data_IF_834324486813
#
_entry.id   IF_834324486813
#
_cell.length_a   1.000
_cell.length_b   1.000
_cell.length_c   1.000
_cell.angle_alpha   90.00
_cell.angle_beta   90.00
_cell.angle_gamma   90.00
#
_symmetry.space_group_name_H-M   'P 1'
#
loop_
_entity.id
_entity.type
_entity.pdbx_description
1 polymer ?
#
# COMPACT_ATOMS: atom_id res chain seq x y z
N UNK A 1 7.23 12.66 -4.55
CA UNK A 1 6.05 11.36 -3.41
C UNK A 1 4.62 12.06 -3.68
N UNK A 2 4.01 10.68 -3.76
CA UNK A 2 2.53 11.30 -3.81
C UNK A 2 1.78 10.03 -2.81
N UNK A 3 0.56 10.69 -2.48
CA UNK A 3 -0.21 10.07 -1.21
C UNK A 3 -0.90 9.44 -2.29
N UNK A 4 -1.08 8.04 -2.09
CA UNK A 4 -2.37 6.96 -2.33
C UNK A 4 -3.30 7.49 -1.74
N UNK A 5 -4.43 7.08 -2.93
CA UNK A 5 -6.05 7.43 -2.26
C UNK A 5 -5.90 6.73 -0.95
N UNK A 6 -6.60 7.37 -0.05
CA UNK A 6 -7.34 7.09 1.56
C UNK A 6 -5.92 7.32 2.07
N UNK A 7 -4.65 8.11 1.77
CA UNK A 7 -3.75 8.50 2.46
C UNK A 7 -3.60 9.00 2.36
N UNK A 8 -2.84 10.16 3.39
CA UNK A 8 -2.20 11.89 3.46
C UNK A 8 -3.17 12.67 3.36
N UNK A 9 -2.85 13.36 2.32
CA UNK A 9 -3.63 14.33 1.34
C UNK A 9 -4.65 14.11 0.49
N UNK A 10 -4.43 12.58 0.32
CA UNK A 10 -5.53 11.73 -0.73
C UNK A 10 -6.54 11.41 0.38
N UNK A 11 -6.97 11.25 1.30
CA UNK A 11 -7.33 10.65 2.39
C UNK A 11 -9.28 11.16 2.06
N UNK A 12 -9.36 12.16 1.52
CA UNK A 12 -11.12 12.54 0.77
C UNK A 12 -11.29 11.99 -0.17
N UNK A 13 -10.79 11.40 -0.91
CA UNK A 13 -10.60 10.23 -1.95
C UNK A 13 -11.37 9.05 -1.54
N UNK A 14 -11.23 8.69 -0.38
CA UNK A 14 -11.84 7.59 0.28
C UNK A 14 -13.13 7.18 0.20
N UNK A 15 -13.41 6.20 -0.73
CA UNK A 15 -14.78 5.56 -0.52
C UNK A 15 -15.10 4.53 -0.66
N UNK A 16 -15.38 3.56 0.53
CA UNK A 16 -15.31 2.42 0.65
C UNK A 16 -16.33 1.42 -0.16
N UNK A 17 -17.51 2.58 -0.41
CA UNK A 17 -18.82 1.40 -1.40
C UNK A 17 -18.42 1.53 -2.86
N UNK A 18 -17.04 2.23 -3.40
CA UNK A 18 -16.49 2.37 -4.86
C UNK A 18 -15.18 1.68 -4.62
N UNK A 19 -14.99 0.74 -3.44
CA UNK A 19 -13.65 0.10 -3.44
C UNK A 19 -14.08 -1.03 -4.13
N UNK A 20 -13.20 -1.56 -5.37
CA UNK A 20 -12.85 -2.99 -6.13
C UNK A 20 -11.83 -4.19 -5.90
N UNK A 21 -11.05 -3.04 -5.30
CA UNK A 21 -9.64 -4.07 -5.43
C UNK A 21 -8.53 -3.26 -5.65
N UNK A 22 -7.18 -2.75 -5.74
CA UNK A 22 -6.12 -2.15 -6.33
C UNK A 22 -5.96 -2.01 -7.39
N UNK A 23 -6.80 -1.89 -8.28
CA UNK A 23 -7.01 -1.37 -9.69
C UNK A 23 -7.23 0.16 -9.15
N UNK A 24 -7.94 0.70 -8.19
CA UNK A 24 -7.90 1.92 -8.15
C UNK A 24 -6.86 3.13 -7.48
N UNK A 25 -5.51 2.14 -7.16
CA UNK A 25 -4.48 2.76 -7.25
C UNK A 25 -3.45 2.68 -8.59
N UNK A 26 -3.59 1.70 -9.21
CA UNK A 26 -2.94 2.06 -10.36
C UNK A 26 -3.32 2.93 -11.45
N UNK A 27 -4.92 3.38 -11.52
CA UNK A 27 -5.61 3.55 -12.37
C UNK A 27 -5.26 5.29 -11.86
N UNK A 28 -5.10 5.96 -10.43
CA UNK A 28 -4.85 6.90 -9.75
C UNK A 28 -3.84 7.30 -9.92
N UNK A 29 -2.52 6.35 -10.07
CA UNK A 29 -1.31 6.26 -10.89
C UNK A 29 -0.77 6.70 -12.32
N UNK A 30 -1.83 5.85 -13.06
CA UNK A 30 -1.97 6.18 -14.70
C UNK A 30 -2.30 7.78 -14.76
N UNK A 31 -3.81 7.90 -13.99
CA UNK A 31 -3.95 9.79 -14.01
C UNK A 31 -2.93 10.63 -13.70
N UNK A 32 -1.70 10.33 -12.90
CA UNK A 32 -0.95 11.31 -12.45
C UNK A 32 0.13 11.23 -13.49
N UNK A 33 0.40 9.96 -13.96
CA UNK A 33 1.70 10.27 -15.07
C UNK A 33 0.91 10.77 -16.19
N UNK A 34 0.10 10.85 -16.67
CA UNK A 34 -0.53 11.45 -17.99
C UNK A 34 -0.55 13.01 -17.88
N UNK A 35 -0.32 13.83 -16.26
CA UNK A 35 -0.30 15.11 -15.65
C UNK A 35 1.00 15.36 -15.94
N UNK A 36 2.23 14.15 -16.08
CA UNK A 36 3.35 14.77 -16.37
C UNK A 36 3.79 14.93 -17.62
N UNK A 37 4.79 16.11 -18.11
CA UNK A 37 5.49 16.06 -19.36
C UNK A 37 6.35 14.93 -19.76
N UNK A 38 7.29 14.66 -18.97
CA UNK A 38 8.26 13.67 -19.36
C UNK A 38 7.91 12.34 -18.67
N UNK A 39 8.55 11.42 -19.04
CA UNK A 39 8.44 10.10 -18.77
C UNK A 39 9.33 10.33 -17.30
N UNK A 40 9.07 9.00 -16.61
CA UNK A 40 10.11 9.30 -14.96
C UNK A 40 9.94 7.54 -14.46
N UNK A 41 10.73 7.79 -13.40
CA UNK A 41 11.19 6.13 -12.83
C UNK A 41 10.11 6.30 -11.97
N UNK A 42 9.86 4.88 -11.12
CA UNK A 42 8.73 4.63 -10.91
C UNK A 42 9.33 3.84 -9.44
N UNK A 43 9.06 4.33 -8.64
CA UNK A 43 9.80 3.57 -7.17
C UNK A 43 8.61 3.04 -6.17
N UNK A 44 8.99 1.88 -5.86
CA UNK A 44 7.53 1.53 -5.13
C UNK A 44 7.98 0.55 -3.98
N UNK A 45 6.98 0.59 -2.76
CA UNK A 45 7.14 -0.80 -1.55
C UNK A 45 6.04 -1.35 -1.93
N UNK A 46 5.76 -2.34 -1.48
CA UNK A 46 4.75 -3.40 -1.86
C UNK A 46 4.07 -3.22 -2.18
N UNK A 47 2.41 -2.95 -1.92
CA UNK A 47 1.24 -2.24 -2.63
C UNK A 47 2.06 -0.97 -3.88
N UNK A 48 2.67 0.11 -3.20
CA UNK A 48 3.17 0.73 -4.65
C UNK A 48 3.93 0.12 -5.50
N UNK A 49 4.89 -0.86 -5.04
CA UNK A 49 5.09 -1.20 -6.01
C UNK A 49 4.84 -2.06 -7.20
N UNK A 50 3.33 -2.97 -6.88
CA UNK A 50 2.69 -3.89 -7.69
C UNK A 50 1.86 -2.93 -8.58
N UNK A 51 1.31 -1.72 -7.93
CA UNK A 51 0.52 -0.78 -8.60
C UNK A 51 1.53 0.05 -9.57
N UNK A 52 2.83 0.09 -8.87
CA UNK A 52 3.84 0.74 -9.96
C UNK A 52 4.03 -0.43 -11.37
N UNK A 53 4.09 -1.65 -11.18
CA UNK A 53 4.09 -2.36 -12.11
C UNK A 53 3.19 -2.44 -13.35
N UNK A 54 2.01 -2.37 -12.73
CA UNK A 54 0.12 -2.47 -13.21
C UNK A 54 0.41 -0.70 -13.79
N UNK A 55 0.90 0.30 -13.47
CA UNK A 55 1.52 1.24 -14.35
C UNK A 55 1.90 1.69 -15.58
N UNK A 56 2.85 0.91 -15.20
CA UNK A 56 4.04 0.66 -16.52
C UNK A 56 3.68 -0.07 -17.30
N UNK A 57 3.18 -1.30 -17.14
CA UNK A 57 2.72 -1.87 -18.38
C UNK A 57 1.37 -1.36 -19.25
N UNK A 58 0.70 -0.07 -18.52
CA UNK A 58 0.09 0.12 -19.59
C UNK A 58 0.19 1.63 -19.94
N UNK A 59 1.11 2.27 -19.29
CA UNK A 59 1.42 3.46 -19.98
C UNK A 59 3.57 3.34 -20.21
N UNK A 60 3.87 2.46 -20.64
CA UNK A 60 5.38 2.35 -21.09
C UNK A 60 6.21 3.44 -22.10
N UNK A 61 5.02 4.43 -21.85
CA UNK A 61 5.71 5.57 -22.73
C UNK A 61 6.05 6.85 -21.62
N UNK A 62 5.30 6.54 -20.39
CA UNK A 62 5.26 7.06 -19.50
C UNK A 62 6.19 6.93 -18.17
N UNK A 63 6.88 5.48 -18.59
CA UNK A 63 7.58 5.02 -17.41
C UNK A 63 9.06 4.54 -18.03
N UNK A 64 10.02 5.65 -17.84
CA UNK A 64 11.39 4.97 -18.18
C UNK A 64 12.05 3.99 -17.54
N UNK A 65 11.78 3.38 -15.37
CA UNK A 65 12.30 2.43 -15.38
C UNK A 65 11.24 1.98 -13.98
N UNK A 66 11.63 0.72 -13.50
CA UNK A 66 11.22 0.36 -11.99
C UNK A 66 12.16 0.36 -10.97
N UNK A 67 12.14 0.55 -9.49
CA UNK A 67 12.80 0.19 -8.33
C UNK A 67 11.29 -0.27 -7.49
N UNK A 68 11.55 -1.18 -7.39
CA UNK A 68 10.36 -2.18 -6.75
C UNK A 68 11.13 -2.50 -5.83
N UNK A 69 10.02 -2.71 -3.93
CA UNK A 69 10.75 -3.30 -2.78
C UNK A 69 9.60 -3.99 -2.25
N UNK A 70 9.85 -5.12 -2.91
CA UNK A 70 8.94 -6.17 -2.13
C UNK A 70 7.81 -5.94 -2.32
N UNK A 71 7.40 -6.25 -3.87
CA UNK A 71 6.05 -5.82 -4.63
C UNK A 71 5.20 -7.37 -3.80
N UNK A 72 4.06 -7.33 -3.91
CA UNK A 72 3.23 -8.19 -4.15
C UNK A 72 3.03 -9.03 -4.80
N UNK A 73 3.59 -10.11 -5.24
CA UNK A 73 3.78 -10.98 -6.05
C UNK A 73 2.93 -12.16 -6.19
N UNK A 74 1.57 -12.65 -6.13
CA UNK A 74 1.28 -14.02 -5.52
C UNK A 74 1.60 -15.10 -6.58
N UNK A 75 1.86 -15.99 -6.44
CA UNK A 75 1.29 -17.32 -7.80
C UNK A 75 0.71 -17.26 -7.49
N UNK A 76 -0.12 -18.21 -8.93
CA UNK A 76 -1.41 -18.40 -9.56
C UNK A 76 -2.21 -19.58 -8.67
N UNK A 77 -1.63 -20.01 -7.65
CA UNK A 77 -2.41 -21.02 -6.53
C UNK A 77 -2.77 -20.24 -4.96
N UNK A 78 -1.65 -19.23 -4.90
CA UNK A 78 -2.15 -18.56 -3.78
C UNK A 78 -3.29 -17.49 -4.19
N UNK A 79 -3.36 -17.01 -5.81
CA UNK A 79 -4.48 -15.95 -5.97
C UNK A 79 -5.48 -16.53 -5.71
N UNK A 80 -5.65 -17.79 -6.56
CA UNK A 80 -6.67 -18.57 -6.19
C UNK A 80 -7.87 -18.66 -4.93
N UNK A 81 -6.64 -19.42 -3.89
CA UNK A 81 -7.06 -19.65 -2.34
C UNK A 81 -7.42 -18.11 -1.91
N UNK A 82 -7.05 -16.59 -2.49
CA UNK A 82 -7.63 -15.77 -1.80
C UNK A 82 -8.98 -15.18 -2.25
N UNK A 83 -8.80 -15.64 -3.95
CA UNK A 83 -9.80 -15.58 -4.13
C UNK A 83 -11.58 -15.98 -3.61
N UNK A 84 -11.31 -17.60 -3.43
CA UNK A 84 -12.29 -18.51 -2.36
C UNK A 84 -12.36 -18.00 -1.15
N UNK A 85 -11.45 -17.17 -0.84
CA UNK A 85 -11.37 -16.43 0.49
C UNK A 85 -12.26 -15.49 0.80
N UNK A 86 -12.50 -14.55 -0.38
CA UNK A 86 -13.18 -13.02 -0.76
C UNK A 86 -14.66 -13.91 -0.73
N UNK A 87 -14.97 -14.81 -1.98
CA UNK A 87 -15.84 -15.56 -2.30
C UNK A 87 -16.63 -16.07 -1.13
N UNK A 88 -15.94 -16.71 -0.31
CA UNK A 88 -16.66 -16.97 1.29
C UNK A 88 -16.74 -15.67 2.27
N UNK A 89 -16.82 -14.66 1.74
CA UNK A 89 -17.02 -13.53 2.69
C UNK A 89 -16.10 -13.60 3.88
N UNK A 90 -14.45 -14.60 3.78
CA UNK A 90 -13.56 -14.43 4.87
C UNK A 90 -12.32 -13.65 4.44
N UNK A 91 -12.17 -12.88 3.68
CA UNK A 91 -11.28 -12.07 3.45
C UNK A 91 -10.92 -10.95 4.29
N UNK A 92 -12.13 -10.91 5.27
CA UNK A 92 -11.50 -9.84 6.23
C UNK A 92 -10.98 -10.44 7.74
N UNK A 93 -11.00 -11.46 7.11
CA UNK A 93 -9.78 -12.59 8.98
C UNK A 93 -8.84 -12.62 8.37
N UNK A 94 -8.14 -12.22 7.03
CA UNK A 94 -6.68 -12.32 6.63
C UNK A 94 -6.17 -11.63 7.84
N UNK A 95 -5.18 -12.11 7.88
CA UNK A 95 -3.96 -11.43 9.61
C UNK A 95 -4.00 -9.76 9.52
N UNK A 96 -3.70 -10.07 8.13
CA UNK A 96 -3.20 -8.14 7.55
C UNK A 96 -4.15 -7.53 8.04
N UNK A 97 -5.73 -8.04 7.20
CA UNK A 97 -6.70 -6.96 7.22
C UNK A 97 -7.68 -6.41 8.53
N UNK A 98 -7.82 -8.35 9.57
CA UNK A 98 -7.99 -7.90 10.85
C UNK A 98 -7.17 -7.18 11.90
N UNK A 99 -5.95 -6.85 11.12
CA UNK A 99 -4.60 -6.53 12.53
C UNK A 99 -4.64 -4.64 11.88
N UNK A 100 -5.32 -4.26 10.68
CA UNK A 100 -5.35 -3.42 10.31
C UNK A 100 -6.82 -2.97 10.59
N UNK A 101 -7.93 -3.45 10.90
CA UNK A 101 -9.51 -3.10 11.36
C UNK A 101 -9.37 -2.77 13.08
N UNK A 102 -8.07 -3.33 13.72
CA UNK A 102 -8.46 -2.90 14.78
C UNK A 102 -7.42 -2.01 15.40
N UNK A 103 -6.57 -1.26 14.60
CA UNK A 103 -5.75 -0.18 14.96
C UNK A 103 -6.49 1.15 15.48
N UNK A 104 -5.42 1.29 17.05
CA UNK A 104 -6.09 2.32 17.17
C UNK A 104 -6.13 3.76 15.99
N UNK A 105 -7.10 4.27 16.77
CA UNK A 105 -7.21 5.40 14.97
C UNK A 105 -6.76 7.21 15.55
N UNK A 106 -7.07 7.16 16.97
CA UNK A 106 -6.86 8.40 17.64
C UNK A 106 -6.17 8.19 18.93
N UNK A 107 -5.00 9.48 18.70
CA UNK A 107 -3.97 9.69 20.34
C UNK A 107 -4.62 10.87 20.89
N UNK A 108 -3.90 11.02 22.15
CA UNK A 108 -3.68 12.84 22.61
C UNK A 108 -2.20 13.29 22.06
N UNK A 109 -1.41 12.62 21.56
CA UNK A 109 -0.28 13.26 20.91
C UNK A 109 0.65 12.51 20.27
N UNK A 110 1.59 12.92 19.27
CA UNK A 110 2.22 11.93 18.41
C UNK A 110 3.21 10.60 19.73
N UNK A 111 3.25 11.98 20.89
CA UNK A 111 4.17 10.98 22.12
C UNK A 111 3.46 10.08 22.41
N UNK A 112 1.70 10.05 22.46
CA UNK A 112 0.86 8.65 23.06
C UNK A 112 1.10 7.98 21.99
N UNK A 113 1.09 7.62 20.49
CA UNK A 113 1.34 7.29 19.37
C UNK A 113 2.39 6.05 19.34
N UNK A 114 4.14 7.29 19.58
CA UNK A 114 5.17 6.84 19.82
C UNK A 114 5.44 5.55 20.43
N UNK A 115 4.29 5.33 22.35
CA UNK A 115 5.00 5.11 23.30
C UNK A 115 4.07 3.90 22.58
N UNK A 116 2.58 3.63 21.71
CA UNK A 116 1.98 2.80 21.57
C UNK A 116 2.31 1.43 20.62
N UNK A 117 3.10 2.41 19.56
CA UNK A 117 3.81 1.49 18.45
C UNK A 117 5.27 0.69 19.14
N UNK A 118 5.96 1.31 20.15
CA UNK A 118 7.34 1.14 20.71
C UNK A 118 7.24 -0.53 20.66
N UNK A 119 8.04 -1.27 20.17
CA UNK A 119 8.46 -2.88 20.65
C UNK A 119 7.00 -3.60 20.34
N UNK A 120 6.64 -3.38 19.37
CA UNK A 120 5.35 -3.99 18.79
C UNK A 120 4.98 -4.16 17.07
N UNK A 121 4.17 -4.97 17.04
CA UNK A 121 3.93 -5.68 16.12
C UNK A 121 4.84 -5.17 14.89
N UNK A 122 4.87 -5.15 13.51
CA UNK A 122 5.61 -4.88 12.92
C UNK A 122 6.78 -3.93 13.06
N UNK A 123 6.17 -2.92 14.60
CA UNK A 123 7.51 -1.98 14.33
C UNK A 123 8.48 -2.20 15.39
N UNK A 124 8.36 -3.53 16.16
CA UNK A 124 9.40 -4.25 17.12
C UNK A 124 11.07 -4.35 16.80
N UNK A 125 11.54 -4.75 15.47
CA UNK A 125 12.48 -4.06 15.05
C UNK A 125 13.27 -2.61 14.63
N UNK A 126 11.96 -1.57 14.83
CA UNK A 126 12.17 -0.38 13.95
C UNK A 126 13.53 0.53 14.70
N UNK A 127 14.21 1.23 14.35
CA UNK A 127 15.37 2.04 15.14
C UNK A 127 14.06 3.22 15.51
N UNK A 128 14.34 3.58 16.37
CA UNK A 128 13.76 5.02 16.94
C UNK A 128 13.70 5.95 16.06
N UNK A 129 14.51 6.49 15.47
CA UNK A 129 14.11 7.33 14.18
C UNK A 129 13.55 6.66 13.05
N UNK A 130 13.34 6.06 12.84
CA UNK A 130 12.01 5.36 11.94
C UNK A 130 11.05 5.19 12.56
N UNK A 131 10.90 4.60 13.93
CA UNK A 131 9.75 5.02 14.54
C UNK A 131 9.07 6.03 14.42
N UNK A 132 9.94 7.39 15.30
CA UNK A 132 9.53 8.64 14.94
C UNK A 132 9.70 9.27 13.77
N UNK A 133 9.89 9.38 12.16
CA UNK A 133 9.20 9.72 11.27
C UNK A 133 8.50 8.86 10.93
N UNK A 134 7.72 7.42 11.19
CA UNK A 134 6.84 7.25 10.75
C UNK A 134 5.31 7.71 11.69
N UNK A 135 5.60 8.12 12.89
CA UNK A 135 4.51 8.92 13.96
C UNK A 135 4.59 9.79 13.23
N UNK A 136 5.78 10.98 12.90
CA UNK A 136 5.49 12.35 13.06
C UNK A 136 4.53 12.20 11.40
N UNK A 137 4.40 11.49 10.33
CA UNK A 137 3.62 11.71 9.36
C UNK A 137 2.86 11.16 8.59
N UNK A 138 2.51 10.03 9.59
CA UNK A 138 1.12 8.85 9.57
C UNK A 138 0.01 9.29 10.17
N UNK A 139 -0.11 10.23 11.09
CA UNK A 139 -0.98 11.38 12.28
C UNK A 139 -0.92 12.76 11.74
N UNK A 140 -2.26 12.51 11.48
CA UNK A 140 -2.48 14.31 11.12
C UNK A 140 -3.69 15.11 12.21
N UNK A 141 -3.47 16.28 12.77
CA UNK A 141 -3.96 16.94 13.72
C UNK A 141 -5.67 16.63 13.31
N UNK A 142 -6.18 16.21 14.46
CA UNK A 142 -7.26 16.46 15.09
C UNK A 142 -7.89 17.17 16.32
N UNK A 143 -8.38 18.21 15.99
CA UNK A 143 -8.14 19.58 17.34
C UNK A 143 -7.38 18.80 17.98
N UNK A 144 -7.03 18.45 19.16
CA UNK A 144 -6.24 18.54 20.56
C UNK A 144 -5.66 17.38 20.53
N UNK A 145 -5.67 16.61 19.21
CA UNK A 145 -5.53 15.05 19.12
C UNK A 145 -4.43 14.73 17.87
N UNK A 146 -4.09 13.61 17.62
CA UNK A 146 -3.99 13.36 16.38
C UNK A 146 -4.51 11.85 16.17
N UNK A 147 -4.92 11.84 14.84
CA UNK A 147 -5.32 10.61 14.26
C UNK A 147 -4.25 10.07 12.94
N UNK A 148 -4.58 8.85 12.61
CA UNK A 148 -4.31 8.22 11.46
C UNK A 148 -4.35 8.86 10.25
N UNK A 149 -3.41 9.16 9.21
CA UNK A 149 -3.82 9.79 8.48
C UNK A 149 -4.30 8.90 6.97
N UNK A 150 -4.18 7.46 7.13
CA UNK A 150 -5.07 6.58 7.11
C UNK A 150 -6.11 5.71 7.95
N UNK A 151 -7.32 5.85 7.51
CA UNK A 151 -8.74 5.04 8.14
C UNK A 151 -8.23 4.01 8.33
N UNK A 152 -8.53 3.01 9.54
CA UNK A 152 -8.21 1.89 9.82
C UNK A 152 -9.00 0.26 8.49
N UNK A 153 -10.21 1.26 8.36
CA UNK A 153 -11.36 0.87 7.59
C UNK A 153 -10.86 0.71 5.81
N UNK A 154 -10.39 2.02 5.66
CA UNK A 154 -9.28 1.82 4.09
C UNK A 154 -8.46 0.91 4.28
N UNK A 155 -7.74 0.69 5.20
CA UNK A 155 -6.32 -0.42 5.39
C UNK A 155 -6.64 -1.25 5.40
N UNK A 156 -7.65 -1.88 6.56
CA UNK A 156 -7.97 -3.24 6.20
C UNK A 156 -8.96 -3.80 4.80
N UNK A 157 -9.40 -2.81 4.13
CA UNK A 157 -10.11 -3.29 2.77
C UNK A 157 -9.05 -3.49 2.11
N UNK A 158 -7.94 -2.61 2.11
CA UNK A 158 -7.05 -2.84 0.97
C UNK A 158 -6.30 -4.05 1.19
N UNK A 159 -6.12 -4.17 2.21
CA UNK A 159 -5.49 -5.57 2.71
C UNK A 159 -6.62 -7.06 2.03
N UNK A 160 -7.67 -6.53 2.61
CA UNK A 160 -8.63 -7.48 2.23
C UNK A 160 -8.96 -8.23 0.60
N UNK A 161 -8.58 -6.98 -0.13
CA UNK A 161 -8.59 -7.48 -1.65
C UNK A 161 -6.82 -7.34 -1.80
N UNK A 162 -6.32 -8.67 -1.68
CA UNK A 162 -5.29 -8.92 -2.56
C UNK A 162 -5.18 -9.48 -3.35
N UNK A 163 -6.28 -9.89 -3.76
CA UNK A 163 -6.06 -10.97 -5.84
C UNK A 163 -5.98 -10.23 -6.64
N UNK A 164 -5.51 -9.62 -6.46
CA UNK A 164 -4.78 -8.60 -8.08
C UNK A 164 -3.59 -9.83 -8.25
N UNK A 165 -3.94 -9.92 -10.05
CA UNK A 165 -3.02 -10.53 -10.61
C UNK A 165 -1.86 -9.69 -11.50
N UNK A 166 -0.49 -9.60 -11.10
CA UNK A 166 0.35 -8.68 -11.74
C UNK A 166 1.19 -9.01 -12.85
N UNK A 167 0.78 -10.75 -12.98
CA UNK A 167 1.57 -11.38 -14.02
C UNK A 167 1.05 -11.02 -15.29
N UNK A 168 0.29 -10.41 -15.98
CA UNK A 168 0.16 -10.10 -17.41
C UNK A 168 1.03 -8.97 -17.63
N UNK A 169 0.66 -8.02 -16.25
CA UNK A 169 1.40 -6.49 -16.27
C UNK A 169 2.97 -6.90 -16.69
N UNK A 170 3.41 -7.89 -15.69
CA UNK A 170 4.76 -8.03 -15.68
C UNK A 170 5.62 -8.46 -16.99
N UNK A 171 5.05 -9.32 -17.74
CA UNK A 171 5.06 -9.80 -19.11
C UNK A 171 5.21 -8.78 -20.27
N UNK A 172 4.19 -7.23 -20.02
CA UNK A 172 4.04 -6.32 -20.76
C UNK A 172 5.16 -5.53 -20.62
N UNK A 173 6.11 -5.37 -19.34
CA UNK A 173 7.11 -4.18 -18.72
C UNK A 173 7.90 -4.17 -20.25
N UNK A 174 8.27 -3.12 -20.44
CA UNK A 174 9.33 -2.38 -21.69
C UNK A 174 10.21 -2.22 -21.06
N UNK A 175 10.44 -1.49 -20.26
CA UNK A 175 11.53 -0.88 -19.15
C UNK A 175 12.52 -1.48 -18.18
N UNK A 176 13.20 -1.06 -18.03
CA UNK A 176 14.59 -1.88 -17.03
C UNK A 176 13.84 -2.39 -15.35
N UNK A 177 13.87 -2.72 -14.79
CA UNK A 177 13.25 -3.28 -13.16
C UNK A 177 14.45 -3.88 -12.40
N UNK A 178 14.66 -3.24 -11.40
CA UNK A 178 15.19 -3.38 -10.05
C UNK A 178 14.41 -3.59 -8.92
N UNK A 179 14.28 -5.33 -8.84
CA UNK A 179 13.33 -5.74 -7.16
C UNK A 179 14.46 -5.86 -6.43
N UNK A 180 13.79 -5.34 -5.48
CA UNK A 180 14.60 -5.71 -3.46
C UNK A 180 13.09 -6.60 -3.09
N UNK A 181 13.98 -7.62 -2.58
CA UNK A 181 13.64 -8.63 -2.15
C UNK A 181 14.36 -8.97 -0.59
N UNK A 182 13.66 -8.64 0.25
CA UNK A 182 14.06 -9.19 1.79
C UNK A 182 14.69 -10.32 2.31
N UNK A 183 16.08 -10.49 2.24
CA UNK A 183 16.38 -12.03 2.45
C UNK A 183 15.40 -13.18 3.56
N UNK A 184 14.22 -12.48 4.13
CA UNK A 184 13.44 -13.46 5.01
C UNK A 184 11.93 -12.41 4.83
N UNK A 185 10.77 -13.44 4.55
CA UNK A 185 9.74 -12.84 4.81
C UNK A 185 9.37 -12.62 3.58
N UNK A 186 10.15 -12.88 2.61
CA UNK A 186 10.06 -11.89 1.39
C UNK A 186 8.38 -12.49 0.64
N UNK A 187 7.81 -10.50 -0.15
CA UNK A 187 6.38 -10.97 0.13
C UNK A 187 6.57 -11.67 -2.43
N UNK A 188 7.02 -12.22 -2.46
CA UNK A 188 7.68 -12.78 -3.84
C UNK A 188 8.75 -13.77 -4.08
#
# INVERSE_FOLDING_TARGET
AWDMRGHGASVGAANLSTFRGWEIYYRDLIALLECLDEPVWLAGHSIGATTSIMAAARRPDKVLGLILAEPVIMDPMQGLKLWLTKLLRQSQRLSLAAGAARRRRVFQSHAAALENYRGRGGFKTWPEAWLNAYVQHAFVPQGDQVQLACAPEWESTTFAHTEHNPWPGIRQLRCPVIALAAERGSTF
#
